data_IF_533512271188
#
_entry.id   IF_533512271188
#
_cell.length_a   1.000
_cell.length_b   1.000
_cell.length_c   1.000
_cell.angle_alpha   90.00
_cell.angle_beta   90.00
_cell.angle_gamma   90.00
#
_symmetry.space_group_name_H-M   'P 1'
#
loop_
_entity.id
_entity.type
_entity.pdbx_description
1 polymer ?
#
# COMPACT_ATOMS: atom_id res chain seq x y z
N UNK A 1 -38.98 19.92 22.95
CA UNK A 1 -37.73 19.44 23.67
C UNK A 1 -37.14 18.89 21.95
N UNK A 2 -37.00 19.20 20.93
CA UNK A 2 -36.93 18.84 19.57
C UNK A 2 -35.11 18.29 19.63
N UNK A 3 -35.14 16.90 19.94
CA UNK A 3 -33.33 16.57 19.41
C UNK A 3 -33.38 16.53 17.98
N UNK A 4 -32.55 17.98 17.37
CA UNK A 4 -32.23 17.18 16.17
C UNK A 4 -30.76 16.40 16.20
N UNK A 5 -31.16 15.72 15.27
CA UNK A 5 -30.03 14.62 14.87
C UNK A 5 -28.82 15.41 13.87
N UNK A 6 -27.50 14.96 14.23
CA UNK A 6 -26.41 15.76 13.64
C UNK A 6 -27.14 15.66 12.25
N UNK A 7 -26.80 16.66 11.77
CA UNK A 7 -26.30 16.44 9.98
C UNK A 7 -24.82 15.73 9.39
N UNK A 8 -25.19 14.44 9.54
CA UNK A 8 -23.17 13.64 9.35
C UNK A 8 -23.49 13.96 7.45
N UNK A 9 -22.05 14.29 7.45
CA UNK A 9 -21.56 14.15 5.98
C UNK A 9 -22.00 14.93 4.81
N UNK A 10 -20.93 15.92 4.53
CA UNK A 10 -20.44 16.74 3.39
C UNK A 10 -19.81 15.54 2.72
N UNK A 11 -20.54 14.89 1.59
CA UNK A 11 -19.84 13.70 0.37
C UNK A 11 -19.25 15.28 -0.21
N UNK A 12 -18.11 15.32 -0.28
CA UNK A 12 -17.70 16.27 -1.38
C UNK A 12 -17.16 15.19 -2.48
N UNK A 13 -18.53 15.29 -3.48
CA UNK A 13 -17.81 14.51 -4.52
C UNK A 13 -17.12 15.32 -5.60
N UNK A 14 -16.08 15.14 -5.68
CA UNK A 14 -15.17 16.16 -6.51
C UNK A 14 -15.52 14.88 -7.64
N UNK A 15 -15.96 14.99 -8.81
CA UNK A 15 -16.10 14.82 -10.25
C UNK A 15 -14.81 15.39 -11.01
N UNK A 16 -13.64 15.18 -11.05
CA UNK A 16 -13.25 15.49 -11.66
C UNK A 16 -12.38 15.29 -12.78
N UNK A 17 -12.93 15.30 -13.95
CA UNK A 17 -12.40 15.01 -15.39
C UNK A 17 -12.87 14.25 -16.34
N UNK A 18 -13.39 14.22 -17.40
CA UNK A 18 -14.09 13.49 -18.39
C UNK A 18 -12.84 13.10 -19.25
N UNK A 19 -12.86 11.77 -19.22
CA UNK A 19 -12.48 10.91 -19.82
C UNK A 19 -12.81 9.73 -20.20
N UNK A 20 -13.40 8.67 -20.86
CA UNK A 20 -14.29 7.85 -21.19
C UNK A 20 -13.53 6.87 -20.39
N UNK A 21 -13.85 6.52 -18.96
CA UNK A 21 -13.79 5.14 -18.36
C UNK A 21 -14.94 4.46 -18.60
N UNK A 22 -14.56 3.81 -19.64
CA UNK A 22 -16.01 2.49 -19.89
C UNK A 22 -15.95 1.49 -18.93
N UNK A 23 -17.20 1.56 -18.28
CA UNK A 23 -17.25 0.49 -17.36
C UNK A 23 -16.17 0.59 -16.17
N UNK A 24 -16.05 1.33 -16.10
CA UNK A 24 -15.35 1.75 -14.35
C UNK A 24 -16.23 1.88 -13.41
N UNK A 25 -15.61 1.43 -12.07
CA UNK A 25 -16.46 1.49 -10.72
C UNK A 25 -15.80 2.34 -9.92
N UNK A 26 -16.68 3.48 -9.39
CA UNK A 26 -16.05 4.22 -7.79
C UNK A 26 -16.90 3.92 -6.94
N UNK A 27 -16.75 3.23 -5.51
CA UNK A 27 -17.00 3.61 -4.63
C UNK A 27 -16.92 3.81 -3.38
N UNK A 28 -17.26 5.43 -2.96
CA UNK A 28 -16.78 5.60 -1.65
C UNK A 28 -17.70 5.59 -0.56
N UNK A 29 -17.23 5.20 0.70
CA UNK A 29 -18.15 5.48 2.14
C UNK A 29 -17.57 6.04 3.12
N UNK A 30 -18.09 6.87 4.02
CA UNK A 30 -17.12 8.10 4.95
C UNK A 30 -18.87 7.92 6.28
N UNK A 31 -18.57 7.25 7.52
CA UNK A 31 -18.70 7.49 8.45
C UNK A 31 -17.67 8.37 9.51
N UNK A 32 -18.63 9.64 9.96
CA UNK A 32 -17.33 10.15 11.07
C UNK A 32 -17.64 11.63 10.42
N UNK A 33 -16.18 12.19 10.74
CA UNK A 33 -16.00 13.48 10.39
C UNK A 33 -14.70 13.81 9.73
N UNK A 34 -14.40 14.58 8.81
CA UNK A 34 -13.51 15.49 8.42
C UNK A 34 -12.71 14.56 7.39
N UNK A 35 -13.54 13.31 6.86
CA UNK A 35 -12.97 12.63 6.37
C UNK A 35 -12.87 12.83 4.71
N UNK A 36 -11.60 12.59 3.99
CA UNK A 36 -11.76 13.15 2.78
C UNK A 36 -11.29 11.54 1.38
N UNK A 37 -12.09 11.15 0.31
CA UNK A 37 -11.86 10.50 -0.12
C UNK A 37 -12.12 10.88 -1.58
N UNK A 38 -11.53 10.53 -2.66
CA UNK A 38 -10.77 10.83 -3.61
C UNK A 38 -10.71 10.24 -4.79
N UNK A 39 -11.43 9.75 -5.76
CA UNK A 39 -11.20 8.65 -6.71
C UNK A 39 -10.98 9.35 -8.42
N UNK A 40 -9.98 9.42 -8.78
CA UNK A 40 -9.71 9.69 -10.29
C UNK A 40 -9.35 8.50 -11.23
N UNK A 41 -10.33 8.24 -12.18
CA UNK A 41 -10.14 7.57 -13.13
C UNK A 41 -9.91 8.08 -14.46
N UNK A 42 -9.30 7.35 -15.19
CA UNK A 42 -8.80 8.39 -16.46
C UNK A 42 -8.45 7.07 -17.18
N UNK A 43 -9.35 7.23 -18.49
CA UNK A 43 -8.90 5.88 -19.81
C UNK A 43 -8.98 4.74 -19.26
N UNK A 44 -9.23 4.54 -18.04
CA UNK A 44 -9.50 2.86 -16.85
C UNK A 44 -10.78 2.13 -17.69
N UNK A 45 -10.47 0.87 -18.34
CA UNK A 45 -11.89 0.25 -18.36
C UNK A 45 -11.85 -1.20 -17.35
N UNK A 46 -12.95 -1.08 -17.39
CA UNK A 46 -13.28 -1.93 -16.22
C UNK A 46 -12.32 -1.95 -14.77
N UNK A 47 -12.03 -0.76 -14.94
CA UNK A 47 -10.93 -0.73 -13.30
C UNK A 47 -12.01 -0.61 -12.32
N UNK A 48 -11.38 -0.67 -10.94
CA UNK A 48 -13.04 -0.73 -9.88
C UNK A 48 -11.94 0.29 -8.68
N UNK A 49 -12.26 1.44 -7.92
CA UNK A 49 -11.76 2.04 -6.91
C UNK A 49 -13.02 2.05 -5.47
N UNK A 50 -12.83 1.35 -4.72
CA UNK A 50 -13.52 1.36 -3.21
C UNK A 50 -12.60 1.93 -2.43
N UNK A 51 -13.26 2.93 -1.41
CA UNK A 51 -12.56 3.63 -0.44
C UNK A 51 -13.93 3.78 0.73
N UNK A 52 -13.27 3.06 1.82
CA UNK A 52 -14.27 2.89 3.24
C UNK A 52 -13.42 3.68 4.25
N UNK A 53 -14.10 4.60 4.95
CA UNK A 53 -13.53 5.39 5.98
C UNK A 53 -14.87 5.80 7.13
N UNK A 54 -14.16 5.09 8.29
CA UNK A 54 -14.80 5.31 9.54
C UNK A 54 -13.97 5.86 10.74
N UNK A 55 -14.24 7.10 10.98
CA UNK A 55 -13.73 7.95 12.27
C UNK A 55 -13.82 9.03 11.51
N UNK A 56 -12.18 9.55 11.78
CA UNK A 56 -12.57 11.07 11.59
C UNK A 56 -10.88 11.48 10.96
N UNK A 57 -10.86 12.35 10.45
CA UNK A 57 -10.22 13.30 9.52
C UNK A 57 -8.77 12.00 8.47
N UNK A 58 -9.54 11.37 7.94
CA UNK A 58 -8.65 10.12 7.26
C UNK A 58 -8.62 10.74 5.23
N UNK A 59 -7.85 10.67 5.18
CA UNK A 59 -7.39 11.05 3.79
C UNK A 59 -6.82 9.81 2.56
N UNK A 60 -7.97 10.00 1.63
CA UNK A 60 -7.47 8.67 0.81
C UNK A 60 -7.60 9.19 -0.35
N UNK A 61 -6.79 9.00 -1.37
CA UNK A 61 -6.73 9.20 -3.32
C UNK A 61 -6.56 7.97 -3.65
N UNK A 62 -6.98 7.50 -4.41
CA UNK A 62 -7.22 6.52 -5.68
C UNK A 62 -6.95 6.49 -6.77
N UNK A 63 -5.74 6.71 -7.28
CA UNK A 63 -5.69 7.27 -9.03
C UNK A 63 -5.37 5.89 -9.88
N UNK A 64 -6.17 6.28 -11.02
CA UNK A 64 -6.37 4.65 -11.94
C UNK A 64 -6.31 5.47 -13.27
N UNK A 65 -5.07 5.46 -14.15
CA UNK A 65 -4.18 5.70 -15.37
C UNK A 65 -4.49 4.79 -16.55
N UNK A 66 -5.38 4.31 -17.51
CA UNK A 66 -5.23 3.83 -18.81
C UNK A 66 -5.03 1.84 -18.18
N UNK A 67 -5.95 1.88 -16.99
CA UNK A 67 -5.70 0.93 -16.20
C UNK A 67 -6.76 -0.30 -16.50
N UNK A 68 -6.65 -1.42 -15.88
CA UNK A 68 -8.01 -2.46 -16.19
C UNK A 68 -7.90 -3.18 -14.07
N UNK A 69 -7.69 -2.31 -13.20
CA UNK A 69 -7.38 -3.15 -11.90
C UNK A 69 -7.67 -2.79 -10.98
N UNK A 70 -7.60 -2.99 -10.24
CA UNK A 70 -8.21 -2.84 -8.44
C UNK A 70 -7.43 -1.76 -7.53
N UNK A 71 -8.46 -0.87 -6.83
CA UNK A 71 -8.03 -0.67 -5.68
C UNK A 71 -8.52 -0.48 -4.36
N UNK A 72 -8.57 -0.82 -3.78
CA UNK A 72 -9.27 -0.84 -2.17
C UNK A 72 -8.39 -0.47 -1.10
N UNK A 73 -9.46 0.66 -0.56
CA UNK A 73 -8.88 1.77 0.50
C UNK A 73 -9.09 1.40 1.89
N UNK A 74 -9.07 0.85 2.91
CA UNK A 74 -9.80 1.35 4.02
C UNK A 74 -9.49 2.25 5.19
N UNK A 75 -9.80 2.89 5.74
CA UNK A 75 -9.60 3.19 7.56
C UNK A 75 -10.55 3.49 8.66
N UNK A 76 -9.98 2.94 9.61
CA UNK A 76 -10.90 2.93 10.82
C UNK A 76 -10.00 4.17 11.57
N UNK A 77 -10.19 4.53 12.81
CA UNK A 77 -10.06 5.64 13.46
C UNK A 77 -9.34 6.73 13.45
N UNK A 78 -8.34 7.57 13.68
CA UNK A 78 -7.90 8.99 13.14
C UNK A 78 -6.93 9.24 12.62
N UNK A 79 -6.97 10.16 11.65
CA UNK A 79 -6.07 10.73 10.41
C UNK A 79 -5.12 9.69 9.37
N UNK A 80 -5.84 8.74 9.54
CA UNK A 80 -5.12 7.30 8.29
C UNK A 80 -4.97 8.12 7.21
N UNK A 81 -3.76 7.85 6.57
CA UNK A 81 -4.11 8.42 4.91
C UNK A 81 -3.65 7.55 4.30
N UNK A 82 -3.97 7.18 3.13
CA UNK A 82 -3.66 6.50 1.94
C UNK A 82 -3.97 7.07 0.99
N UNK A 83 -2.46 6.85 -0.45
CA UNK A 83 -2.70 6.92 -1.32
C UNK A 83 -2.25 5.96 -2.10
N UNK A 84 -2.95 5.25 -3.36
CA UNK A 84 -2.71 4.36 -3.91
C UNK A 84 -2.90 4.48 -5.77
N UNK A 85 -2.42 4.35 -6.40
CA UNK A 85 -1.82 4.88 -7.82
C UNK A 85 -1.69 3.55 -8.87
N UNK A 86 -2.09 3.44 -9.95
CA UNK A 86 -2.38 2.37 -10.89
C UNK A 86 -2.25 3.10 -12.24
N UNK A 87 -0.94 2.70 -12.90
CA UNK A 87 -0.48 3.53 -14.13
C UNK A 87 -0.19 2.41 -15.14
N UNK A 88 -1.42 2.14 -16.24
CA UNK A 88 -0.91 1.69 -17.16
C UNK A 88 -1.01 0.15 -16.89
N UNK A 89 -1.82 -0.38 -15.95
CA UNK A 89 -1.34 -1.73 -15.37
C UNK A 89 -2.84 -2.35 -16.06
N UNK A 90 -2.59 -4.10 -15.82
CA UNK A 90 -3.98 -4.65 -15.76
C UNK A 90 -3.66 -6.08 -14.97
N UNK A 91 -4.90 -5.98 -14.54
CA UNK A 91 -4.97 -7.09 -13.96
C UNK A 91 -4.23 -7.10 -12.47
N UNK A 92 -3.90 -5.92 -11.62
CA UNK A 92 -3.23 -5.69 -10.95
C UNK A 92 -4.07 -5.20 -10.02
N UNK A 93 -3.91 -5.31 -8.35
CA UNK A 93 -4.71 -4.99 -7.15
C UNK A 93 -3.40 -4.11 -6.37
N UNK A 94 -4.47 -3.02 -6.00
CA UNK A 94 -3.63 -2.31 -4.51
C UNK A 94 -4.52 -2.84 -3.30
N UNK A 95 -3.81 -2.98 -2.26
CA UNK A 95 -5.00 -2.95 -1.03
C UNK A 95 -4.58 -1.98 0.22
N UNK A 96 -4.77 -1.70 0.40
CA UNK A 96 -4.26 -1.15 1.78
C UNK A 96 -5.88 -0.43 3.12
N UNK A 97 -5.23 -1.15 4.31
CA UNK A 97 -5.93 -1.29 5.73
C UNK A 97 -5.19 -0.68 6.68
N UNK A 98 -5.70 0.38 7.03
CA UNK A 98 -5.41 0.82 8.22
C UNK A 98 -5.87 1.58 9.80
N UNK A 99 -5.54 0.72 10.69
CA UNK A 99 -6.39 0.60 12.10
C UNK A 99 -6.17 1.81 12.95
N UNK A 100 -6.19 2.50 13.55
CA UNK A 100 -5.76 3.44 14.76
C UNK A 100 -5.71 4.66 14.26
N UNK A 101 -4.24 5.54 14.33
CA UNK A 101 -4.33 6.81 14.26
C UNK A 101 -2.90 7.16 13.64
N UNK A 102 -2.40 8.13 12.71
CA UNK A 102 -2.15 8.86 12.30
C UNK A 102 -1.17 7.26 10.64
N UNK A 103 -1.79 6.27 11.10
CA UNK A 103 -0.49 5.69 9.65
C UNK A 103 -1.26 5.88 8.79
N UNK A 104 -0.07 5.82 7.70
CA UNK A 104 0.16 6.42 6.09
C UNK A 104 0.36 5.35 5.52
N UNK A 105 -0.30 4.94 4.41
CA UNK A 105 0.12 3.93 3.47
C UNK A 105 0.26 4.31 2.26
N UNK A 106 1.22 4.19 1.45
CA UNK A 106 1.60 4.59 0.21
C UNK A 106 1.77 3.21 -0.80
N UNK A 107 1.00 3.34 -2.08
CA UNK A 107 1.03 1.67 -3.28
C UNK A 107 1.53 3.00 -4.66
N UNK A 108 2.30 2.54 -5.56
CA UNK A 108 2.05 2.83 -6.21
C UNK A 108 2.54 1.32 -7.72
N UNK A 109 1.83 1.27 -8.06
CA UNK A 109 1.75 0.35 -9.76
C UNK A 109 1.95 0.81 -10.96
N UNK A 110 2.85 0.66 -11.54
CA UNK A 110 3.58 1.24 -12.85
C UNK A 110 3.72 -0.08 -14.28
N UNK A 111 3.25 0.41 -15.28
CA UNK A 111 3.57 -0.61 -16.46
C UNK A 111 3.61 -2.01 -16.20
N UNK A 112 2.51 -2.82 -15.58
CA UNK A 112 2.98 -3.69 -15.24
C UNK A 112 1.68 -4.75 -15.32
N UNK A 113 1.82 -6.09 -15.34
CA UNK A 113 0.52 -7.19 -15.35
C UNK A 113 0.61 -7.99 -13.68
N UNK A 114 -0.93 -8.05 -13.41
CA UNK A 114 -1.11 -8.95 -12.47
C UNK A 114 -0.35 -8.55 -11.11
N UNK A 115 0.32 -7.77 -11.06
CA UNK A 115 1.17 -7.40 -9.68
C UNK A 115 -0.26 -7.29 -8.18
N UNK A 116 0.33 -7.22 -7.27
CA UNK A 116 -0.57 -7.79 -5.87
C UNK A 116 0.44 -6.45 -4.84
N UNK A 117 -0.17 -5.70 -4.36
CA UNK A 117 0.21 -4.41 -3.06
C UNK A 117 -0.54 -4.74 -2.22
N UNK A 118 -0.17 -5.41 -0.91
CA UNK A 118 -1.12 -5.63 0.20
C UNK A 118 -0.42 -4.62 1.57
N UNK A 119 -0.80 -3.23 1.98
CA UNK A 119 -0.72 -2.67 2.85
C UNK A 119 -1.41 -3.03 4.33
N UNK A 120 -1.02 -3.23 5.38
CA UNK A 120 -1.72 -3.96 6.38
C UNK A 120 -1.30 -2.87 7.61
N UNK A 121 -1.64 -1.82 7.94
CA UNK A 121 -1.39 -1.06 9.66
C UNK A 121 -1.97 -0.93 10.58
N UNK A 122 -1.60 -1.68 11.24
CA UNK A 122 -2.63 -1.42 12.98
C UNK A 122 -1.67 -0.40 13.94
N UNK A 123 -2.18 0.39 14.40
CA UNK A 123 -1.37 1.13 15.56
C UNK A 123 -1.41 2.60 15.21
N UNK A 124 -0.55 3.63 16.06
CA UNK A 124 -0.02 4.74 15.64
C UNK A 124 1.29 5.17 15.28
N UNK A 125 1.06 5.91 13.93
CA UNK A 125 2.05 6.27 12.79
C UNK A 125 3.02 5.49 12.18
N UNK A 126 2.61 4.11 11.67
CA UNK A 126 2.91 3.27 11.08
C UNK A 126 2.95 4.09 9.61
N UNK A 127 4.31 3.58 8.78
CA UNK A 127 4.49 4.10 7.59
C UNK A 127 4.64 2.91 6.73
N UNK A 128 4.25 2.85 5.61
CA UNK A 128 4.57 1.73 4.26
C UNK A 128 4.34 2.02 2.99
N UNK A 129 5.49 2.16 2.54
CA UNK A 129 5.62 2.41 0.78
C UNK A 129 6.08 1.41 0.15
N UNK A 130 5.10 1.65 -1.16
CA UNK A 130 5.47 0.13 -1.96
C UNK A 130 5.22 0.76 -3.56
N UNK A 131 6.58 0.17 -4.06
CA UNK A 131 6.94 0.57 -5.61
C UNK A 131 6.74 -0.58 -6.30
N UNK A 132 6.10 -0.88 -7.39
CA UNK A 132 6.26 -1.84 -8.52
C UNK A 132 5.88 -1.39 -9.58
N UNK A 133 7.04 -0.81 -10.56
CA UNK A 133 7.64 -0.87 -11.66
C UNK A 133 7.79 -1.39 -12.71
N UNK A 134 7.18 -1.81 -13.81
CA UNK A 134 7.87 -2.29 -14.79
C UNK A 134 7.61 -4.10 -14.15
N UNK A 135 7.10 -4.66 -13.49
CA UNK A 135 6.62 -5.91 -13.03
C UNK A 135 5.08 -6.62 -13.58
N UNK A 136 5.64 -7.83 -13.73
CA UNK A 136 5.11 -9.29 -13.78
C UNK A 136 4.54 -9.93 -13.24
N UNK A 137 3.29 -10.50 -12.05
CA UNK A 137 3.27 -11.55 -11.25
C UNK A 137 3.96 -11.20 -10.06
N UNK A 138 4.10 -10.01 -9.97
CA UNK A 138 4.85 -9.75 -8.57
C UNK A 138 4.06 -9.18 -7.30
N UNK A 139 4.92 -9.58 -6.10
CA UNK A 139 3.60 -9.39 -4.90
C UNK A 139 4.44 -8.88 -3.65
N UNK A 140 4.15 -7.78 -3.57
CA UNK A 140 4.48 -7.06 -2.23
C UNK A 140 3.61 -6.64 -0.98
N UNK A 141 3.90 -7.21 0.04
CA UNK A 141 2.94 -7.40 1.06
C UNK A 141 3.49 -6.81 2.49
N UNK A 142 3.12 -5.86 3.27
CA UNK A 142 3.36 -5.02 4.43
C UNK A 142 2.33 -5.18 5.17
N UNK A 143 2.73 -5.57 6.56
CA UNK A 143 2.29 -5.71 7.76
C UNK A 143 2.52 -4.81 9.08
N UNK A 144 2.27 -4.26 9.35
CA UNK A 144 2.78 -3.41 10.80
C UNK A 144 1.91 -3.40 11.62
N UNK A 145 2.32 -3.72 12.83
CA UNK A 145 1.44 -3.56 14.27
C UNK A 145 2.31 -2.96 15.30
N UNK A 146 1.59 -1.92 16.22
CA UNK A 146 2.51 -0.89 16.71
C UNK A 146 2.41 0.03 16.30
N UNK A 147 3.54 1.10 16.60
CA UNK A 147 3.88 2.35 16.93
C UNK A 147 5.24 2.77 15.70
N UNK A 148 5.06 3.73 14.60
CA UNK A 148 6.07 4.36 13.96
C UNK A 148 7.06 3.25 13.30
N UNK A 149 6.79 1.90 13.46
CA UNK A 149 7.18 1.19 12.10
C UNK A 149 7.35 2.14 10.60
N UNK A 150 8.16 1.18 10.03
CA UNK A 150 8.33 2.15 8.75
C UNK A 150 8.93 0.45 7.76
N UNK A 151 8.36 0.64 7.04
CA UNK A 151 8.46 -0.87 6.10
C UNK A 151 8.31 0.35 4.25
N UNK A 152 9.34 -0.55 3.71
CA UNK A 152 9.98 0.06 2.48
C UNK A 152 10.16 -1.30 1.31
N UNK A 153 8.97 -1.36 0.55
CA UNK A 153 9.57 -2.45 -0.68
C UNK A 153 9.04 -1.74 -1.79
N UNK A 154 10.45 -2.10 -2.64
CA UNK A 154 10.31 -1.61 -4.01
C UNK A 154 10.65 -3.23 -4.89
N UNK A 155 10.15 -3.05 -5.81
CA UNK A 155 10.02 -4.51 -7.38
C UNK A 155 10.39 -3.44 -8.59
N UNK A 156 11.24 -3.26 -9.36
CA UNK A 156 11.31 -2.06 -10.29
C UNK A 156 12.17 -2.95 -11.19
N UNK A 157 12.29 -1.86 -12.57
CA UNK A 157 13.39 -2.37 -13.33
C UNK A 157 13.03 -4.01 -14.36
N UNK A 158 12.05 -4.11 -14.49
CA UNK A 158 11.59 -5.45 -15.41
C UNK A 158 11.32 -6.54 -15.11
N UNK A 159 11.31 -6.81 -13.61
CA UNK A 159 11.36 -8.15 -12.87
C UNK A 159 10.04 -8.95 -13.11
N UNK A 160 9.76 -10.43 -12.75
CA UNK A 160 8.83 -11.19 -12.82
C UNK A 160 8.63 -11.95 -11.83
N UNK A 161 7.55 -12.22 -11.02
CA UNK A 161 7.28 -12.85 -10.11
C UNK A 161 7.89 -12.70 -8.59
N UNK A 162 8.07 -11.75 -8.51
CA UNK A 162 9.10 -11.48 -6.64
C UNK A 162 8.08 -11.31 -6.22
N UNK A 163 8.76 -11.72 -5.11
CA UNK A 163 7.56 -11.56 -3.35
C UNK A 163 8.80 -11.29 -2.92
N UNK A 164 7.98 -9.66 -1.92
CA UNK A 164 8.10 -8.98 -0.84
C UNK A 164 7.35 -9.42 0.36
N UNK A 165 8.49 -9.42 1.42
CA UNK A 165 7.18 -9.26 2.53
C UNK A 165 8.01 -9.09 3.54
N UNK A 166 7.28 -7.61 4.32
CA UNK A 166 7.85 -6.86 5.46
C UNK A 166 6.80 -7.25 6.40
N UNK A 167 7.27 -7.80 8.14
CA UNK A 167 6.31 -7.88 8.85
C UNK A 167 6.71 -7.08 10.28
N UNK A 168 6.61 -6.43 10.53
CA UNK A 168 6.88 -5.19 11.84
C UNK A 168 5.78 -5.61 12.87
N UNK A 169 6.17 -6.01 14.19
CA UNK A 169 5.44 -5.88 15.11
C UNK A 169 6.42 -4.53 16.47
N UNK A 170 5.97 -3.88 17.26
CA UNK A 170 6.59 -3.30 18.17
C UNK A 170 6.66 -1.57 18.10
N UNK A 171 7.70 -1.22 18.01
CA UNK A 171 7.85 0.26 17.91
C UNK A 171 9.25 0.05 16.99
N UNK A 172 9.37 1.95 16.09
CA UNK A 172 10.65 2.65 15.50
C UNK A 172 11.35 1.42 14.62
N UNK A 173 10.63 0.40 14.20
CA UNK A 173 11.44 -0.71 13.69
C UNK A 173 11.51 -0.23 11.85
N UNK A 174 12.24 -0.53 11.51
CA UNK A 174 12.65 -0.29 10.02
C UNK A 174 12.82 -1.17 9.06
N UNK A 175 12.26 -1.85 7.86
CA UNK A 175 12.64 -2.65 6.68
C UNK A 175 12.17 -2.33 5.31
N UNK A 176 13.74 -2.70 4.68
CA UNK A 176 13.15 -2.55 3.34
C UNK A 176 13.52 -3.95 2.72
N UNK A 177 12.88 -4.07 1.58
CA UNK A 177 12.79 -5.46 0.67
C UNK A 177 13.06 -4.58 -0.63
N UNK A 178 14.25 -4.68 -1.81
CA UNK A 178 14.32 -4.28 -2.92
C UNK A 178 14.77 -5.57 -4.13
N UNK A 179 13.38 -5.43 -4.63
CA UNK A 179 14.07 -6.63 -6.13
C UNK A 179 14.61 -5.45 -7.60
N UNK A 180 15.46 -5.31 -7.74
CA UNK A 180 16.01 -4.87 -8.44
C UNK A 180 16.25 -5.43 -10.09
N UNK A 181 15.68 -5.64 -11.28
CA UNK A 181 15.80 -6.27 -12.36
C UNK A 181 15.92 -8.19 -12.06
N UNK A 182 15.13 -8.19 -10.95
CA UNK A 182 15.31 -9.67 -10.24
C UNK A 182 13.86 -10.31 -11.09
N UNK A 183 14.05 -11.98 -11.30
CA UNK A 183 12.73 -12.54 -11.54
C UNK A 183 12.80 -13.89 -10.54
N UNK A 184 11.59 -14.08 -9.86
CA UNK A 184 11.40 -15.31 -9.51
C UNK A 184 12.21 -15.11 -7.65
N UNK A 185 12.14 -13.87 -7.25
CA UNK A 185 12.95 -13.74 -5.66
C UNK A 185 12.17 -13.53 -5.00
N UNK A 186 12.38 -14.25 -3.43
CA UNK A 186 11.77 -13.80 -2.20
C UNK A 186 12.31 -13.63 -1.76
N UNK A 187 11.74 -12.27 -0.74
CA UNK A 187 12.67 -11.74 0.27
C UNK A 187 11.37 -11.57 1.26
N UNK A 188 11.65 -11.56 2.60
CA UNK A 188 11.13 -12.18 4.18
C UNK A 188 11.96 -11.14 4.89
N UNK A 189 11.62 -10.24 5.52
CA UNK A 189 11.90 -9.33 7.30
C UNK A 189 10.86 -9.32 7.54
N UNK A 190 10.95 -10.06 9.17
CA UNK A 190 10.60 -10.23 10.21
C UNK A 190 11.19 -9.12 11.49
N UNK A 191 10.29 -8.48 11.74
CA UNK A 191 11.30 -7.92 12.87
C UNK A 191 9.77 -7.37 14.48
N UNK A 192 10.53 -8.38 15.22
CA UNK A 192 9.49 -8.76 16.75
C UNK A 192 10.43 -7.60 17.63
N UNK A 193 9.78 -6.35 17.98
CA UNK A 193 10.40 -5.24 19.25
C UNK A 193 10.58 -3.86 18.84
N UNK A 194 11.56 -3.22 18.99
CA UNK A 194 11.67 -2.27 18.96
C UNK A 194 13.05 -1.37 17.87
N UNK A 195 13.41 -0.73 17.96
CA UNK A 195 14.45 0.02 16.52
C UNK A 195 15.51 -0.72 16.07
N UNK A 196 14.71 -1.66 15.49
CA UNK A 196 15.46 -2.84 14.77
C UNK A 196 15.15 -2.38 13.17
N UNK A 197 16.63 -2.72 12.61
CA UNK A 197 16.70 -2.09 11.18
C UNK A 197 17.01 -3.24 10.12
N UNK A 198 16.12 -3.18 9.12
CA UNK A 198 16.27 -4.48 7.96
C UNK A 198 16.76 -4.38 7.07
N UNK A 199 17.50 -4.33 6.08
CA UNK A 199 17.59 -4.40 4.53
C UNK A 199 18.20 -5.44 3.51
N UNK A 200 17.19 -6.18 2.70
CA UNK A 200 17.44 -7.29 1.88
C UNK A 200 17.22 -6.52 0.51
N UNK A 201 18.14 -6.91 -0.13
CA UNK A 201 18.37 -6.69 -1.44
C UNK A 201 18.83 -7.59 -2.68
N UNK A 202 17.83 -8.15 -3.80
CA UNK A 202 18.30 -8.82 -5.00
C UNK A 202 18.41 -7.84 -6.30
N UNK A 203 19.41 -8.13 -6.98
CA UNK A 203 19.56 -7.37 -8.02
C UNK A 203 19.72 -8.58 -9.50
N UNK A 204 19.75 -8.17 -10.00
CA UNK A 204 20.12 -8.94 -11.38
C UNK A 204 20.04 -10.45 -11.44
N UNK A 205 19.03 -10.82 -10.91
CA UNK A 205 19.26 -12.53 -11.34
C UNK A 205 17.84 -13.42 -11.19
N UNK A 206 17.79 -14.53 -11.07
CA UNK A 206 16.67 -15.26 -11.09
C UNK A 206 16.77 -16.52 -9.95
N UNK A 207 15.42 -16.16 -9.20
CA UNK A 207 15.70 -16.95 -8.16
C UNK A 207 16.18 -16.34 -6.79
N UNK A 208 16.54 -17.26 -5.86
CA UNK A 208 17.05 -16.66 -4.31
C UNK A 208 16.10 -16.66 -3.38
N UNK A 209 16.56 -16.56 -2.57
CA UNK A 209 15.52 -16.08 -0.64
C UNK A 209 16.44 -15.66 -0.25
N UNK A 210 15.94 -14.17 0.40
CA UNK A 210 16.46 -13.45 1.53
C UNK A 210 15.27 -13.54 2.71
N UNK A 211 16.00 -13.87 3.40
CA UNK A 211 15.53 -14.12 4.94
C UNK A 211 16.14 -13.68 6.22
N UNK A 212 15.22 -12.76 6.89
CA UNK A 212 16.16 -12.22 7.87
C UNK A 212 14.73 -12.05 8.99
N UNK A 213 15.47 -12.20 9.97
CA UNK A 213 14.99 -12.27 11.13
C UNK A 213 14.90 -11.55 12.52
N UNK A 214 14.73 -10.91 13.41
CA UNK A 214 14.92 -9.89 13.78
C UNK A 214 14.23 -9.78 15.60
N UNK A 215 14.57 -10.17 16.58
CA UNK A 215 14.20 -10.09 17.63
C UNK A 215 14.65 -9.29 19.11
N UNK A 216 14.07 -8.71 19.95
CA UNK A 216 13.98 -7.44 20.66
C UNK A 216 14.59 -6.34 20.35
N UNK A 217 15.36 -5.57 20.38
CA UNK A 217 16.04 -4.34 20.28
C UNK A 217 17.19 -4.31 19.49
N UNK A 218 17.22 -2.65 18.88
CA UNK A 218 18.55 -2.34 18.29
C UNK A 218 19.32 -2.99 17.11
N UNK A 219 18.98 -4.27 16.49
CA UNK A 219 19.57 -5.32 15.72
C UNK A 219 19.22 -4.51 14.19
N UNK A 220 20.68 -4.67 13.50
CA UNK A 220 20.84 -4.05 12.17
C UNK A 220 21.37 -5.14 11.54
N UNK A 221 20.54 -5.81 10.52
CA UNK A 221 20.89 -6.89 9.28
C UNK A 221 20.76 -6.09 8.05
N UNK A 222 21.56 -6.23 7.35
CA UNK A 222 21.55 -6.16 5.85
C UNK A 222 22.10 -7.52 4.86
N UNK A 223 21.30 -7.70 3.81
CA UNK A 223 22.17 -8.54 2.87
C UNK A 223 21.99 -8.37 1.61
N UNK A 224 22.51 -8.49 0.87
CA UNK A 224 23.00 -8.47 -0.88
C UNK A 224 22.87 -9.55 -1.56
N UNK A 225 22.06 -9.55 -2.32
CA UNK A 225 22.09 -10.88 -3.45
C UNK A 225 21.98 -10.58 -5.06
N UNK A 226 23.43 -10.42 -5.45
CA UNK A 226 23.89 -10.25 -6.88
C UNK A 226 24.14 -11.75 -7.46
N UNK A 227 23.11 -12.47 -8.94
CA UNK A 227 23.65 -13.22 -9.59
C UNK A 227 23.91 -13.32 -10.35
#
# INVERSE_FOLDING_TARGET
>A
MYKLAPLSAAIVLALAGQAMAADSTSSQTQDGKENIAEVSQSQASFASATQHQTGKGHNHLAVQAESTSDIQQSATGQYNAGYAEQLFENGSQITQQAAGSYNDAFASQSIGLNNESLQTQQGVGNKSTVWQDSQEGSKATSWQSGQRNEAFIEQTFGGSNNRSTVNQTGQDNYAAAEHLNHIDGDIQVYQDGHDNWAYGDQREGTGGTIAIGQYGGGNSVEVWQDT
#
